data_IF_666145474526
#
_entry.id   IF_666145474526
#
_cell.length_a   1.000
_cell.length_b   1.000
_cell.length_c   1.000
_cell.angle_alpha   90.00
_cell.angle_beta   90.00
_cell.angle_gamma   90.00
#
_symmetry.space_group_name_H-M   'P 1'
#
loop_
_entity.id
_entity.type
_entity.pdbx_description
1 polymer ?
#
# COMPACT_ATOMS: atom_id res chain seq x y z
N UNK A 1 -9.98 -2.51 14.50
CA UNK A 1 -9.35 -2.43 13.83
C UNK A 1 -8.40 -3.94 13.55
N UNK A 2 -8.69 -4.60 12.34
CA UNK A 2 -8.02 -5.98 12.08
C UNK A 2 -6.66 -6.18 11.76
N UNK A 3 -5.77 -6.43 12.60
CA UNK A 3 -4.57 -6.64 11.91
C UNK A 3 -4.01 -8.65 11.28
N UNK A 4 -3.42 -8.18 10.26
CA UNK A 4 -3.11 -9.22 9.57
C UNK A 4 -1.59 -9.35 9.44
N UNK A 5 -1.53 -10.55 9.49
CA UNK A 5 0.24 -11.09 9.45
C UNK A 5 0.63 -10.89 7.65
N UNK A 6 1.53 -10.12 7.46
CA UNK A 6 1.98 -9.97 6.11
C UNK A 6 3.43 -10.53 6.03
N UNK A 7 4.39 -10.80 6.88
CA UNK A 7 5.88 -11.07 6.67
C UNK A 7 5.68 -12.56 6.96
N UNK A 8 6.19 -13.46 6.83
CA UNK A 8 5.94 -14.98 7.29
C UNK A 8 7.47 -15.10 7.53
N UNK A 9 7.86 -14.53 8.88
CA UNK A 9 8.65 -14.84 9.71
C UNK A 9 8.15 -15.29 11.65
N UNK A 10 9.13 -16.09 11.69
CA UNK A 10 8.58 -16.66 13.36
C UNK A 10 8.92 -15.61 14.07
N UNK A 11 8.08 -16.14 15.38
CA UNK A 11 7.55 -14.96 16.06
C UNK A 11 8.61 -15.16 17.73
N UNK A 12 9.66 -14.81 17.42
CA UNK A 12 10.87 -14.95 18.23
C UNK A 12 10.88 -13.48 18.43
N UNK A 13 11.57 -12.87 19.47
CA UNK A 13 12.17 -11.87 19.86
C UNK A 13 13.84 -11.95 19.48
N UNK A 14 14.30 -10.91 18.60
CA UNK A 14 15.47 -10.79 17.54
C UNK A 14 16.38 -9.93 18.03
N UNK A 15 15.91 -8.97 18.94
CA UNK A 15 16.61 -7.61 19.23
C UNK A 15 17.59 -8.20 20.46
N UNK A 16 19.00 -8.52 20.42
CA UNK A 16 20.01 -8.59 21.65
C UNK A 16 19.46 -8.13 22.98
N UNK A 17 19.35 -6.36 22.85
CA UNK A 17 18.79 -5.35 24.02
C UNK A 17 17.47 -6.03 24.74
N UNK A 18 16.41 -6.65 24.06
CA UNK A 18 15.08 -6.72 24.53
C UNK A 18 15.59 -8.08 25.42
N UNK A 19 16.55 -8.84 24.65
CA UNK A 19 16.22 -10.37 25.04
C UNK A 19 17.35 -9.75 26.58
N UNK A 20 18.46 -9.08 26.54
CA UNK A 20 18.97 -9.04 27.36
C UNK A 20 18.20 -8.17 28.90
N UNK A 21 17.07 -7.73 28.32
CA UNK A 21 16.24 -6.72 29.55
C UNK A 21 15.70 -8.06 29.93
N UNK A 22 15.12 -9.22 29.33
CA UNK A 22 14.09 -10.02 29.92
C UNK A 22 14.74 -11.27 30.28
N UNK A 23 16.01 -11.23 30.22
CA UNK A 23 17.14 -12.24 31.00
C UNK A 23 17.59 -11.47 32.52
N UNK A 24 17.61 -10.08 32.28
CA UNK A 24 17.78 -9.41 33.21
C UNK A 24 16.92 -9.53 34.20
N UNK A 25 15.37 -9.17 34.20
CA UNK A 25 13.97 -9.50 34.90
C UNK A 25 14.22 -10.85 35.67
N UNK A 26 14.04 -12.09 34.76
CA UNK A 26 14.31 -13.26 34.72
C UNK A 26 15.28 -13.43 35.74
N UNK A 27 16.38 -13.16 35.91
CA UNK A 27 17.59 -13.22 36.64
C UNK A 27 17.44 -12.66 38.09
N UNK A 28 16.62 -11.47 38.24
CA UNK A 28 16.17 -10.54 38.96
C UNK A 28 15.25 -10.91 40.21
N UNK A 29 14.02 -11.51 39.59
CA UNK A 29 12.89 -12.93 39.88
C UNK A 29 13.36 -13.67 40.99
N UNK A 30 14.19 -14.44 40.47
CA UNK A 30 14.71 -15.64 40.51
C UNK A 30 15.67 -15.54 41.72
N UNK A 31 16.42 -14.58 41.85
CA UNK A 31 17.42 -13.99 43.11
C UNK A 31 15.99 -13.41 44.32
N UNK A 32 15.45 -12.90 44.00
CA UNK A 32 13.88 -12.46 44.86
C UNK A 32 13.51 -13.75 45.26
N UNK A 33 12.95 -14.47 44.40
CA UNK A 33 11.98 -15.77 44.99
C UNK A 33 13.29 -16.45 46.28
N UNK A 34 15.05 -16.49 45.23
CA UNK A 34 15.65 -17.46 46.88
C UNK A 34 15.53 -16.15 48.25
N UNK A 35 15.72 -14.76 47.82
CA UNK A 35 15.77 -13.91 49.49
C UNK A 35 14.68 -14.50 50.43
N UNK A 36 13.25 -14.48 49.95
CA UNK A 36 12.28 -14.90 50.10
C UNK A 36 11.53 -15.87 51.05
N UNK A 37 12.68 -17.03 50.25
CA UNK A 37 12.69 -18.70 50.59
C UNK A 37 13.95 -18.71 51.59
N UNK A 38 14.22 -17.90 51.74
CA UNK A 38 15.47 -18.29 53.00
C UNK A 38 14.80 -17.74 54.37
N UNK A 39 15.28 -18.47 55.37
CA UNK A 39 14.87 -18.23 56.75
C UNK A 39 15.70 -17.23 57.55
N UNK A 40 16.65 -16.92 57.13
CA UNK A 40 18.07 -16.51 57.82
C UNK A 40 18.25 -14.88 56.98
N UNK A 41 17.93 -14.94 55.72
CA UNK A 41 17.75 -13.40 55.07
C UNK A 41 16.48 -12.31 55.76
N UNK A 42 17.28 -11.69 56.07
CA UNK A 42 16.13 -10.01 56.65
C UNK A 42 15.88 -9.92 55.76
N UNK A 43 15.37 -10.37 54.34
CA UNK A 43 14.63 -9.72 53.81
C UNK A 43 13.09 -9.34 53.75
N UNK A 44 12.57 -7.78 54.05
CA UNK A 44 11.59 -7.64 54.81
C UNK A 44 10.27 -7.03 54.17
N UNK A 45 9.20 -7.69 53.42
CA UNK A 45 7.99 -7.24 53.08
C UNK A 45 8.13 -5.65 53.46
N UNK A 46 7.64 -4.67 52.96
CA UNK A 46 6.87 -3.51 53.37
C UNK A 46 5.53 -3.59 54.21
N UNK A 47 5.94 -2.99 55.33
CA UNK A 47 4.98 -3.17 56.18
C UNK A 47 3.30 -2.93 56.36
N UNK A 48 2.94 -2.10 54.89
CA UNK A 48 1.94 -1.72 54.10
C UNK A 48 1.37 -3.02 53.68
N UNK A 49 1.80 -3.56 53.27
CA UNK A 49 1.09 -5.01 52.46
C UNK A 49 -0.23 -5.21 52.60
N UNK A 50 -1.20 -4.92 52.11
CA UNK A 50 -2.74 -5.40 51.86
C UNK A 50 -3.10 -6.11 51.02
N UNK A 51 -2.17 -6.75 50.11
CA UNK A 51 -2.42 -8.11 49.43
C UNK A 51 -2.88 -8.23 47.94
N UNK A 52 -3.40 -6.54 48.18
CA UNK A 52 -4.41 -6.51 46.78
C UNK A 52 -3.82 -5.90 45.34
N UNK A 53 -2.39 -5.09 45.76
CA UNK A 53 -1.23 -4.65 44.47
C UNK A 53 0.39 -5.41 44.41
N UNK A 54 -0.41 -6.23 43.73
CA UNK A 54 1.06 -7.77 43.84
C UNK A 54 1.85 -6.98 42.48
N UNK A 55 1.21 -6.56 41.50
CA UNK A 55 1.77 -5.83 40.23
C UNK A 55 3.12 -4.65 40.87
N UNK A 56 2.38 -3.74 41.67
CA UNK A 56 3.33 -2.40 42.06
C UNK A 56 4.47 -2.99 43.13
N UNK A 57 4.10 -3.97 43.65
CA UNK A 57 4.92 -4.57 45.04
C UNK A 57 6.33 -5.74 43.88
N UNK A 58 5.84 -6.31 42.95
CA UNK A 58 6.87 -6.78 42.34
C UNK A 58 7.76 -5.74 41.55
N UNK A 59 7.49 -4.82 41.06
CA UNK A 59 8.37 -3.73 40.55
C UNK A 59 9.40 -3.31 41.76
N UNK A 60 9.05 -2.55 43.00
CA UNK A 60 9.76 -2.02 44.15
C UNK A 60 10.82 -3.15 44.39
N UNK A 61 9.98 -4.15 44.56
CA UNK A 61 10.98 -5.61 45.19
C UNK A 61 12.07 -6.06 44.34
N UNK A 62 12.04 -5.40 42.77
CA UNK A 62 13.07 -5.93 41.48
C UNK A 62 14.15 -5.02 41.70
N UNK A 63 13.81 -3.70 42.54
CA UNK A 63 15.12 -2.34 42.37
C UNK A 63 15.70 -2.60 43.04
N UNK A 64 15.27 -3.77 44.22
CA UNK A 64 15.88 -3.81 45.73
C UNK A 64 17.31 -5.04 45.04
N UNK A 65 17.26 -5.45 44.53
CA UNK A 65 17.82 -6.69 43.94
C UNK A 65 19.00 -6.31 42.48
N UNK A 66 20.07 -5.64 43.70
CA UNK A 66 21.38 -5.47 42.78
C UNK A 66 21.85 -6.46 41.78
N UNK A 67 22.58 -6.38 40.36
CA UNK A 67 23.05 -7.02 39.59
C UNK A 67 24.34 -6.71 39.54
N UNK A 68 25.27 -7.34 39.67
CA UNK A 68 27.01 -7.31 39.30
C UNK A 68 27.14 -7.00 38.18
N UNK A 69 28.64 -6.42 37.94
CA UNK A 69 28.93 -6.30 36.21
C UNK A 69 29.40 -7.49 35.58
N UNK A 70 29.70 -8.69 36.41
CA UNK A 70 30.13 -10.05 36.03
C UNK A 70 28.61 -10.66 35.47
N UNK A 71 27.51 -10.72 36.06
CA UNK A 71 26.26 -10.92 35.66
C UNK A 71 25.30 -10.16 34.40
N UNK A 72 25.75 -9.04 34.48
CA UNK A 72 25.26 -8.24 33.00
C UNK A 72 26.39 -8.89 31.87
N UNK A 73 27.22 -8.60 32.03
CA UNK A 73 28.50 -9.36 31.21
C UNK A 73 27.75 -10.82 30.71
N UNK A 74 27.51 -11.47 31.60
CA UNK A 74 26.90 -12.55 31.16
C UNK A 74 25.77 -12.95 30.61
N UNK A 75 25.10 -12.12 30.95
CA UNK A 75 23.63 -12.01 30.29
C UNK A 75 23.34 -11.41 29.06
N UNK A 76 24.22 -10.66 28.83
CA UNK A 76 24.38 -9.65 27.14
C UNK A 76 25.39 -10.95 26.43
N UNK A 77 26.36 -11.24 27.04
CA UNK A 77 26.61 -12.35 25.93
C UNK A 77 25.62 -13.87 25.88
N UNK A 78 25.21 -13.86 26.40
CA UNK A 78 23.96 -15.42 26.38
C UNK A 78 22.60 -14.62 25.60
N UNK A 79 22.65 -13.20 25.59
CA UNK A 79 21.30 -12.67 24.81
C UNK A 79 22.04 -12.65 23.63
N UNK A 80 23.35 -12.04 23.08
CA UNK A 80 23.95 -12.06 21.78
C UNK A 80 24.15 -12.93 20.96
N UNK A 81 24.14 -14.55 22.18
CA UNK A 81 24.07 -15.86 21.78
C UNK A 81 22.70 -15.98 20.78
N UNK A 82 22.05 -15.90 21.73
CA UNK A 82 20.49 -16.21 21.67
C UNK A 82 19.87 -15.64 21.07
N UNK A 83 19.86 -14.30 20.42
CA UNK A 83 19.80 -13.44 19.26
C UNK A 83 19.97 -13.88 18.30
N UNK A 84 21.82 -13.83 17.85
CA UNK A 84 22.15 -15.30 16.30
C UNK A 84 21.71 -16.45 16.10
N UNK A 85 21.31 -16.98 17.05
CA UNK A 85 20.67 -18.60 16.57
C UNK A 85 19.35 -17.79 16.74
N UNK A 86 18.69 -17.24 17.13
CA UNK A 86 17.14 -16.98 16.78
C UNK A 86 17.13 -16.43 15.20
N UNK A 87 17.82 -15.72 14.88
CA UNK A 87 18.30 -15.25 13.51
C UNK A 87 18.33 -15.84 12.86
N UNK A 88 19.45 -16.49 12.76
CA UNK A 88 19.70 -18.18 11.83
C UNK A 88 18.55 -18.80 11.89
N UNK A 89 17.57 -19.34 12.60
CA UNK A 89 16.70 -20.51 13.08
C UNK A 89 15.45 -19.34 11.99
N UNK A 90 15.16 -18.04 12.37
CA UNK A 90 14.47 -17.42 11.09
C UNK A 90 15.15 -16.59 9.74
N UNK A 91 16.06 -17.35 9.35
CA UNK A 91 16.62 -17.33 8.14
C UNK A 91 16.97 -15.77 7.90
N UNK A 92 17.12 -14.72 8.75
CA UNK A 92 17.15 -13.43 8.69
C UNK A 92 18.68 -12.83 8.90
N UNK A 93 19.54 -13.88 8.98
CA UNK A 93 21.48 -13.72 9.52
C UNK A 93 21.96 -12.36 8.39
N UNK A 94 21.19 -12.76 7.21
CA UNK A 94 21.54 -11.90 5.93
C UNK A 94 21.06 -10.08 5.91
N UNK A 95 19.77 -10.14 6.28
CA UNK A 95 19.57 -8.99 7.10
C UNK A 95 20.18 -8.01 7.78
N UNK A 96 20.51 -6.88 7.28
CA UNK A 96 20.97 -5.39 8.25
C UNK A 96 20.39 -4.52 9.39
N UNK A 97 20.77 -4.03 10.08
CA UNK A 97 19.95 -3.96 11.35
C UNK A 97 19.14 -2.66 10.79
N UNK A 98 19.40 -1.95 9.76
CA UNK A 98 18.24 -0.94 9.21
C UNK A 98 16.84 -1.55 8.70
N UNK A 99 17.27 -2.16 7.79
CA UNK A 99 16.33 -3.65 7.23
C UNK A 99 15.09 -4.45 8.73
N UNK A 100 15.96 -4.95 9.00
CA UNK A 100 15.50 -5.41 10.31
C UNK A 100 14.59 -4.68 10.59
N UNK A 101 14.77 -3.16 11.19
CA UNK A 101 13.87 -2.51 12.04
C UNK A 101 12.83 -1.57 11.02
N UNK A 102 12.97 -1.74 9.49
CA UNK A 102 11.76 -1.05 8.78
C UNK A 102 10.70 -2.62 8.82
N UNK A 103 11.17 -3.58 9.03
CA UNK A 103 10.26 -4.82 8.69
C UNK A 103 9.74 -4.81 10.26
N UNK A 104 10.82 -4.72 11.52
CA UNK A 104 10.09 -4.91 12.97
C UNK A 104 8.63 -4.79 13.13
N UNK A 105 7.72 -3.28 12.62
CA UNK A 105 6.84 -3.33 13.06
C UNK A 105 5.92 -4.29 12.23
N UNK A 106 5.82 -4.31 11.25
CA UNK A 106 5.51 -5.25 10.36
C UNK A 106 5.10 -6.76 10.74
N UNK A 107 5.91 -7.10 11.14
CA UNK A 107 6.22 -8.42 11.54
C UNK A 107 4.86 -8.88 12.94
N UNK A 108 4.30 -7.71 13.64
CA UNK A 108 3.12 -7.89 14.73
C UNK A 108 2.22 -7.98 14.14
N UNK A 109 2.03 -8.11 12.52
CA UNK A 109 0.55 -7.93 11.83
C UNK A 109 0.40 -6.22 11.31
N UNK A 110 0.33 -6.09 9.83
CA UNK A 110 -0.49 -4.63 9.96
C UNK A 110 -1.79 -4.53 9.43
N UNK A 111 -2.01 -3.06 9.55
CA UNK A 111 -3.75 -2.71 9.63
C UNK A 111 -4.28 -2.91 8.58
N UNK A 112 -5.46 -3.46 8.75
CA UNK A 112 -6.40 -3.50 6.96
C UNK A 112 -7.51 -2.80 7.32
N UNK A 113 -7.58 -2.04 5.96
CA UNK A 113 -9.21 -1.27 5.73
C UNK A 113 -10.13 -2.29 5.55
N UNK A 114 -10.69 -2.28 6.11
CA UNK A 114 -12.61 -3.38 5.50
C UNK A 114 -13.51 -2.64 5.74
N UNK A 115 -14.60 -3.13 4.36
CA UNK A 115 -15.25 -2.16 4.52
C UNK A 115 -16.47 -2.40 5.62
N UNK A 116 -17.46 -1.36 5.44
CA UNK A 116 -18.16 -0.90 6.64
C UNK A 116 -19.64 -1.84 6.78
N UNK A 117 -20.40 -1.33 5.77
CA UNK A 117 -21.76 -1.53 5.39
C UNK A 117 -22.17 -1.44 4.27
N UNK A 118 -23.42 -2.12 3.42
CA UNK A 118 -23.81 -1.76 2.51
C UNK A 118 -23.95 -0.10 2.05
N UNK A 119 -24.34 0.93 3.06
CA UNK A 119 -24.70 1.65 2.68
C UNK A 119 -23.63 2.39 2.16
N UNK A 120 -22.06 2.48 2.83
CA UNK A 120 -21.39 3.06 2.79
C UNK A 120 -20.53 2.56 0.76
N UNK A 121 -20.64 1.15 0.59
CA UNK A 121 -20.36 0.84 -0.56
C UNK A 121 -21.62 1.90 -1.87
N UNK A 122 -22.78 2.12 -1.57
CA UNK A 122 -23.62 2.78 -1.83
C UNK A 122 -23.16 4.66 -2.61
N UNK A 123 -22.41 4.73 -1.27
CA UNK A 123 -22.32 6.02 -1.27
C UNK A 123 -20.78 6.32 -1.64
N UNK A 124 -19.69 5.43 -1.74
CA UNK A 124 -18.99 5.04 -2.50
C UNK A 124 -19.10 5.25 -3.77
N UNK A 125 -20.03 4.51 -4.22
CA UNK A 125 -20.58 4.11 -5.63
C UNK A 125 -20.86 5.60 -6.05
N UNK A 126 -21.76 6.32 -5.55
CA UNK A 126 -22.31 7.16 -6.02
C UNK A 126 -21.57 8.49 -5.74
N UNK A 127 -20.95 8.92 -4.76
CA UNK A 127 -19.44 9.73 -5.05
C UNK A 127 -19.12 9.57 -6.10
N UNK A 128 -18.32 8.32 -6.63
CA UNK A 128 -17.80 7.91 -8.08
C UNK A 128 -18.58 7.71 -9.21
N UNK A 129 -19.48 8.10 -8.97
CA UNK A 129 -20.59 7.98 -10.44
C UNK A 129 -21.21 9.68 -10.79
N UNK A 130 -21.34 10.23 -9.32
CA UNK A 130 -21.71 12.17 -9.57
C UNK A 130 -20.13 12.46 -10.03
N UNK A 131 -18.70 12.09 -9.87
CA UNK A 131 -17.96 12.97 -10.01
C UNK A 131 -17.21 12.42 -11.50
N UNK A 132 -17.49 11.30 -11.81
CA UNK A 132 -17.05 10.66 -13.82
C UNK A 132 -17.88 9.68 -13.90
N UNK A 133 -19.44 10.15 -14.31
CA UNK A 133 -20.58 9.55 -14.95
C UNK A 133 -20.26 8.39 -15.87
N UNK A 134 -19.18 9.32 -16.94
CA UNK A 134 -18.41 8.08 -18.01
C UNK A 134 -17.72 7.13 -17.53
N UNK A 135 -17.31 6.89 -16.53
CA UNK A 135 -16.62 5.61 -15.82
C UNK A 135 -17.86 4.71 -15.33
N UNK A 136 -19.07 4.45 -15.73
CA UNK A 136 -20.21 4.10 -15.00
C UNK A 136 -20.03 2.59 -15.24
N UNK A 137 -19.60 1.64 -15.49
CA UNK A 137 -18.58 0.35 -16.07
C UNK A 137 -18.04 -0.21 -14.82
N UNK A 138 -17.26 0.97 -14.72
CA UNK A 138 -15.55 0.56 -14.00
C UNK A 138 -16.58 1.02 -12.20
N UNK A 139 -16.99 1.34 -11.91
CA UNK A 139 -18.27 1.99 -10.94
C UNK A 139 -19.18 1.20 -10.68
N UNK A 140 -19.68 0.52 -11.12
CA UNK A 140 -20.78 -0.38 -11.13
C UNK A 140 -20.28 -1.96 -11.18
N UNK A 141 -18.77 -2.30 -11.44
CA UNK A 141 -18.16 -3.30 -10.86
C UNK A 141 -17.26 -3.15 -9.42
N UNK A 142 -16.89 -1.67 -9.21
CA UNK A 142 -16.37 -1.83 -7.59
C UNK A 142 -17.62 -1.81 -7.24
N UNK A 143 -18.42 -1.17 -6.89
CA UNK A 143 -19.70 -0.96 -5.92
C UNK A 143 -20.37 -2.63 -6.04
N UNK A 144 -19.95 -3.38 -6.72
CA UNK A 144 -20.99 -4.76 -6.79
C UNK A 144 -19.80 -5.82 -6.16
N UNK A 145 -18.29 -5.39 -6.50
CA UNK A 145 -17.09 -5.92 -5.67
C UNK A 145 -17.31 -5.78 -4.20
N UNK A 146 -17.88 -4.02 -4.07
CA UNK A 146 -17.62 -3.39 -2.30
C UNK A 146 -18.73 -3.99 -1.29
N UNK A 147 -19.91 -4.50 -2.14
CA UNK A 147 -21.37 -4.57 -1.68
C UNK A 147 -21.13 -6.26 -1.18
N UNK A 148 -20.02 -6.97 -2.12
CA UNK A 148 -19.90 -8.43 -1.42
C UNK A 148 -18.77 -8.48 -0.24
N UNK A 149 -18.01 -7.82 -0.53
CA UNK A 149 -16.89 -7.63 0.52
C UNK A 149 -17.93 -7.37 2.02
N UNK A 150 -18.40 -6.37 1.93
CA UNK A 150 -19.52 -5.68 2.60
C UNK A 150 -20.34 -6.90 3.48
N UNK A 151 -21.04 -7.38 2.87
CA UNK A 151 -21.80 -8.89 3.76
C UNK A 151 -21.11 -10.00 4.13
N UNK A 152 -19.54 -10.02 3.27
CA UNK A 152 -18.67 -11.10 3.93
C UNK A 152 -17.86 -10.89 5.33
N UNK A 153 -17.76 -9.44 5.31
CA UNK A 153 -16.78 -8.55 6.42
C UNK A 153 -15.11 -8.89 6.12
N UNK A 154 -15.11 -9.26 4.88
CA UNK A 154 -14.01 -9.30 4.00
C UNK A 154 -13.20 -8.22 4.44
N UNK A 155 -11.64 -7.92 4.78
CA UNK A 155 -10.94 -7.08 4.38
C UNK A 155 -10.69 -6.40 2.57
N UNK A 156 -10.77 -5.41 2.74
CA UNK A 156 -10.88 -4.83 1.38
C UNK A 156 -10.10 -4.94 0.39
N UNK A 157 -9.98 -6.11 -0.74
CA UNK A 157 -9.10 -6.42 -1.84
C UNK A 157 -10.17 -6.51 -3.04
N UNK A 158 -9.87 -5.32 -4.14
CA UNK A 158 -9.86 -5.52 -5.30
C UNK A 158 -9.44 -6.83 -5.66
N UNK A 159 -10.07 -7.85 -6.56
CA UNK A 159 -9.41 -8.78 -7.63
C UNK A 159 -8.78 -8.01 -8.89
N UNK A 160 -7.59 -8.10 -9.81
CA UNK A 160 -7.09 -7.56 -10.56
C UNK A 160 -7.77 -7.19 -11.85
N UNK A 161 -7.84 -5.71 -12.20
CA UNK A 161 -8.85 -5.19 -12.80
C UNK A 161 -8.07 -4.91 -14.20
N UNK A 162 -8.47 -4.50 -15.01
CA UNK A 162 -7.72 -3.59 -16.52
C UNK A 162 -8.88 -2.91 -16.80
N UNK A 163 -8.84 -1.58 -16.76
CA UNK A 163 -9.77 -0.82 -17.51
C UNK A 163 -9.18 -0.25 -18.85
N UNK A 164 -9.78 -0.54 -19.85
CA UNK A 164 -9.84 -0.83 -21.14
C UNK A 164 -10.51 0.46 -21.58
N UNK A 165 -9.94 1.16 -22.48
CA UNK A 165 -10.57 2.26 -23.16
C UNK A 165 -10.00 3.06 -23.80
N UNK A 166 -10.38 4.30 -24.65
CA UNK A 166 -9.66 5.58 -25.02
C UNK A 166 -8.41 6.65 -24.31
N UNK A 167 -7.32 6.81 -25.25
CA UNK A 167 -6.60 7.70 -23.95
C UNK A 167 -7.21 9.10 -23.36
N UNK A 168 -6.85 9.44 -22.43
CA UNK A 168 -7.32 10.73 -21.82
C UNK A 168 -8.96 11.01 -21.23
N UNK A 169 -9.58 9.73 -21.08
CA UNK A 169 -10.94 9.45 -20.57
C UNK A 169 -11.09 9.35 -18.99
N UNK A 170 -9.52 9.81 -18.25
CA UNK A 170 -9.44 10.01 -16.82
C UNK A 170 -9.34 8.33 -15.92
N UNK A 171 -8.84 7.11 -17.07
CA UNK A 171 -8.63 5.79 -16.37
C UNK A 171 -8.02 5.79 -14.82
N UNK A 172 -6.71 6.19 -14.89
CA UNK A 172 -6.01 6.30 -13.79
C UNK A 172 -6.33 7.45 -12.62
N UNK A 173 -7.17 8.55 -13.01
CA UNK A 173 -7.56 9.62 -12.22
C UNK A 173 -8.72 8.82 -11.95
N UNK A 174 -9.78 8.01 -12.11
CA UNK A 174 -10.54 7.82 -11.04
C UNK A 174 -9.70 6.45 -10.52
N UNK A 175 -9.24 5.67 -10.51
CA UNK A 175 -8.31 4.70 -9.91
C UNK A 175 -8.12 5.03 -8.73
N UNK A 176 -7.17 6.61 -8.50
CA UNK A 176 -6.80 7.24 -7.70
C UNK A 176 -8.11 7.99 -6.90
N UNK A 177 -9.27 8.58 -7.50
CA UNK A 177 -10.44 8.68 -6.67
C UNK A 177 -10.83 7.44 -6.05
N UNK A 178 -10.68 6.02 -6.64
CA UNK A 178 -10.95 4.97 -5.85
C UNK A 178 -10.65 4.45 -4.76
N UNK A 179 -8.98 4.87 -4.61
CA UNK A 179 -7.93 4.78 -3.39
C UNK A 179 -8.71 5.76 -2.31
N UNK A 180 -8.60 7.04 -2.96
CA UNK A 180 -8.96 8.15 -2.00
C UNK A 180 -10.53 7.99 -1.13
N UNK A 181 -11.55 7.38 -2.09
CA UNK A 181 -12.98 6.79 -1.33
C UNK A 181 -12.77 6.08 -0.34
N UNK A 182 -11.71 5.12 -1.04
CA UNK A 182 -11.48 3.99 0.54
C UNK A 182 -10.82 3.62 1.48
N UNK A 183 -10.04 5.24 1.60
CA UNK A 183 -9.18 5.32 2.54
C UNK A 183 -7.91 4.66 2.40
N UNK A 184 -7.89 3.82 0.85
CA UNK A 184 -6.84 2.94 1.27
C UNK A 184 -5.14 4.12 0.54
N UNK A 185 -3.98 3.34 0.99
CA UNK A 185 -2.90 4.20 0.48
C UNK A 185 -3.01 3.75 -0.71
N UNK A 186 -2.26 4.47 -2.20
CA UNK A 186 -2.06 3.94 -3.29
C UNK A 186 -1.10 4.92 -4.15
N UNK A 187 -0.18 3.90 -5.05
CA UNK A 187 0.46 4.53 -5.70
C UNK A 187 0.46 4.46 -7.19
N UNK A 188 1.27 5.09 -8.07
CA UNK A 188 0.70 4.98 -9.57
C UNK A 188 2.10 4.20 -9.90
N UNK A 189 2.11 3.46 -10.56
CA UNK A 189 3.51 2.94 -11.55
C UNK A 189 3.34 2.93 -12.91
N UNK A 190 3.94 3.59 -13.52
CA UNK A 190 3.93 3.61 -14.87
C UNK A 190 4.82 2.37 -15.57
N UNK A 191 3.75 1.79 -16.30
CA UNK A 191 4.14 0.39 -17.30
C UNK A 191 5.43 0.90 -18.46
N UNK A 192 4.87 1.96 -19.38
CA UNK A 192 5.74 2.39 -20.18
C UNK A 192 6.83 2.80 -19.91
N UNK A 193 7.67 3.00 -18.52
CA UNK A 193 9.26 3.48 -18.15
C UNK A 193 9.57 2.34 -18.02
N UNK A 194 10.93 2.09 -18.82
CA UNK A 194 11.94 1.68 -18.85
C UNK A 194 12.47 1.06 -16.75
N UNK A 195 12.20 0.39 -16.61
CA UNK A 195 12.22 -0.48 -14.64
C UNK A 195 11.23 -0.54 -14.24
N UNK A 196 9.71 -0.86 -15.08
CA UNK A 196 8.21 -0.99 -13.91
C UNK A 196 8.79 -2.24 -13.55
N UNK A 197 9.28 -2.95 -14.15
CA UNK A 197 9.13 -4.82 -13.36
C UNK A 197 10.09 -4.77 -12.16
N UNK A 198 11.13 -3.56 -12.09
CA UNK A 198 12.13 -3.18 -10.61
C UNK A 198 11.08 -2.33 -9.91
N UNK A 199 10.30 -1.54 -10.00
CA UNK A 199 9.10 -0.50 -9.21
C UNK A 199 8.43 -1.63 -8.71
N UNK A 200 7.84 -2.61 -9.48
CA UNK A 200 7.03 -3.40 -9.28
C UNK A 200 7.78 -4.49 -7.87
N UNK A 201 8.78 -5.27 -8.39
CA UNK A 201 9.07 -6.75 -7.42
C UNK A 201 10.82 -6.33 -6.54
N UNK A 202 11.18 -5.01 -7.37
CA UNK A 202 12.31 -5.00 -6.73
C UNK A 202 13.37 -5.18 -7.35
N UNK A 203 14.77 -4.95 -7.02
CA UNK A 203 15.62 -5.43 -7.53
C UNK A 203 16.84 -5.87 -6.09
N UNK A 204 17.26 -7.76 -6.74
CA UNK A 204 17.50 -8.45 -5.84
C UNK A 204 19.00 -7.75 -4.89
N UNK A 205 18.95 -8.24 -3.85
CA UNK A 205 20.21 -7.64 -2.66
C UNK A 205 21.75 -8.45 -3.64
N UNK A 206 22.60 -6.99 -3.13
CA UNK A 206 23.94 -7.43 -3.68
C UNK A 206 24.43 -6.38 -5.20
N UNK A 207 23.60 -5.83 -5.32
CA UNK A 207 23.69 -4.47 -6.72
C UNK A 207 23.99 -3.95 -6.34
N UNK A 208 25.01 -3.24 -6.85
CA UNK A 208 24.97 -1.49 -6.24
C UNK A 208 23.86 -0.75 -6.39
N UNK A 209 22.97 -1.09 -6.87
CA UNK A 209 21.65 -0.08 -6.86
C UNK A 209 20.19 -1.02 -6.29
N UNK A 210 20.79 -2.10 -5.37
CA UNK A 210 19.67 -2.81 -4.72
C UNK A 210 18.32 -2.04 -4.41
N UNK A 211 16.89 -2.32 -4.55
CA UNK A 211 15.78 -1.29 -3.78
C UNK A 211 14.66 -2.40 -3.69
N UNK A 212 14.04 -2.41 -2.74
CA UNK A 212 12.33 -2.56 -2.26
C UNK A 212 11.67 -1.99 -3.34
N UNK A 213 10.81 -3.66 -3.61
CA UNK A 213 9.24 -2.78 -4.66
C UNK A 213 8.66 -1.85 -4.35
N UNK A 214 8.21 -1.06 -4.78
CA UNK A 214 7.29 0.06 -4.80
C UNK A 214 5.87 -0.15 -3.59
N UNK A 215 5.31 -1.50 -4.22
CA UNK A 215 4.55 -2.33 -3.09
C UNK A 215 4.70 -2.17 -1.83
N UNK A 216 6.06 -2.80 -1.40
CA UNK A 216 6.54 -3.29 -0.34
C UNK A 216 6.82 -1.66 0.56
N UNK A 217 7.41 -1.17 -0.48
CA UNK A 217 7.64 -0.06 0.41
C UNK A 217 6.52 1.26 0.96
N UNK A 218 5.44 0.92 0.08
CA UNK A 218 4.01 2.01 0.26
C UNK A 218 3.21 0.60 1.76
N UNK A 219 3.50 -0.39 1.87
CA UNK A 219 2.53 -1.59 2.80
C UNK A 219 4.04 -1.28 3.92
N UNK A 220 5.41 -0.42 4.00
CA UNK A 220 5.83 -0.46 5.26
C UNK A 220 5.68 0.74 5.80
N UNK A 221 5.74 1.69 4.72
CA UNK A 221 5.35 2.77 5.16
C UNK A 221 4.31 3.49 5.77
N UNK A 222 3.35 3.39 5.14
CA UNK A 222 1.62 3.68 5.52
C UNK A 222 1.16 2.42 6.47
N UNK A 223 1.87 1.31 7.19
CA UNK A 223 1.11 0.02 7.84
C UNK A 223 -0.23 -0.18 7.51
N UNK A 224 -0.59 -0.26 6.71
CA UNK A 224 -1.88 -0.79 5.82
C UNK A 224 -1.53 -1.94 4.57
N UNK A 225 -2.28 -3.00 4.97
CA UNK A 225 -1.60 -4.33 4.07
C UNK A 225 -2.58 -4.27 3.05
N UNK A 226 -3.65 -3.81 2.58
CA UNK A 226 -4.48 -3.68 1.04
C UNK A 226 -4.14 -2.21 0.68
N UNK A 227 -3.50 -1.89 0.18
CA UNK A 227 -2.85 -0.70 -0.44
C UNK A 227 -3.71 -0.69 -1.99
N UNK A 228 -4.17 0.29 -2.75
CA UNK A 228 -4.61 -0.25 -4.27
C UNK A 228 -3.38 0.65 -4.64
N UNK A 229 -2.73 -0.49 -5.96
CA UNK A 229 -2.04 -0.11 -6.56
C UNK A 229 -2.49 0.02 -8.41
N UNK A 230 -2.24 1.20 -8.93
CA UNK A 230 -2.33 1.67 -10.01
C UNK A 230 -1.25 1.41 -10.84
N UNK A 231 -1.88 0.54 -12.23
CA UNK A 231 -0.19 0.54 -13.44
C UNK A 231 -0.86 0.60 -14.53
N UNK A 232 -0.19 1.90 -14.89
CA UNK A 232 -0.38 2.63 -16.02
C UNK A 232 0.07 2.11 -17.52
N UNK A 233 -0.61 2.37 -18.17
CA UNK A 233 -0.31 1.77 -19.48
C UNK A 233 0.18 0.87 -20.47
N UNK A 234 -0.26 -0.39 -20.05
CA UNK A 234 0.53 -1.52 -19.71
C UNK A 234 0.37 -1.98 -20.85
N UNK A 235 -0.20 -1.96 -21.92
CA UNK A 235 -0.43 -2.21 -23.29
C UNK A 235 0.63 -1.21 -24.28
N UNK A 236 1.92 -0.79 -23.63
CA UNK A 236 3.21 0.01 -23.79
C UNK A 236 4.12 -0.72 -23.61
N UNK A 237 4.33 -1.57 -22.24
CA UNK A 237 5.32 -2.20 -21.70
C UNK A 237 5.73 -3.37 -22.18
N UNK A 238 5.84 -3.62 -23.88
CA UNK A 238 6.30 -4.49 -24.35
C UNK A 238 7.67 -4.20 -24.18
N UNK A 239 8.41 -5.72 -24.38
CA UNK A 239 9.87 -6.33 -24.20
C UNK A 239 10.77 -4.53 -24.79
N UNK A 240 11.40 -3.87 -24.11
CA UNK A 240 12.73 -3.23 -24.32
C UNK A 240 13.93 -4.36 -24.40
N UNK A 241 13.92 -5.22 -25.61
CA UNK A 241 14.92 -6.24 -25.81
C UNK A 241 16.21 -5.41 -26.01
N UNK A 242 16.58 -5.48 -24.81
CA UNK A 242 18.31 -4.87 -24.58
C UNK A 242 19.34 -6.13 -24.92
N UNK A 243 20.21 -5.40 -25.91
CA UNK A 243 21.27 -6.78 -26.20
C UNK A 243 22.64 -7.05 -24.78
N UNK A 244 21.84 -6.91 -23.59
CA UNK A 244 22.41 -7.07 -22.79
C UNK A 244 21.79 -7.93 -21.56
N UNK A 245 21.15 -8.73 -21.84
CA UNK A 245 20.51 -9.84 -20.62
C UNK A 245 18.84 -9.51 -20.05
N UNK A 246 18.42 -10.47 -20.11
CA UNK A 246 16.95 -10.36 -20.02
C UNK A 246 16.62 -9.43 -18.56
N UNK A 247 15.83 -8.25 -18.83
CA UNK A 247 15.14 -7.57 -18.25
C UNK A 247 13.89 -8.22 -18.21
N UNK A 248 13.58 -8.91 -16.60
CA UNK A 248 12.44 -9.84 -16.59
C UNK A 248 11.46 -8.61 -17.01
N UNK A 249 10.70 -8.99 -17.85
CA UNK A 249 9.26 -8.49 -18.38
C UNK A 249 8.75 -7.75 -17.22
N UNK A 250 7.79 -6.51 -17.40
CA UNK A 250 7.11 -6.08 -16.18
C UNK A 250 5.96 -6.78 -16.23
N UNK A 251 5.46 -7.78 -16.87
CA UNK A 251 4.55 -8.73 -17.03
C UNK A 251 4.84 -9.88 -16.16
N UNK A 252 6.20 -10.01 -16.22
CA UNK A 252 6.43 -11.55 -15.36
C UNK A 252 6.57 -10.95 -13.84
N UNK A 253 7.41 -10.21 -13.67
CA UNK A 253 7.19 -9.51 -12.04
C UNK A 253 6.05 -9.28 -11.63
N UNK A 254 5.07 -9.11 -12.58
CA UNK A 254 3.77 -8.69 -12.19
C UNK A 254 2.60 -9.86 -11.66
N UNK A 255 2.77 -10.87 -13.35
CA UNK A 255 1.90 -11.96 -13.14
C UNK A 255 1.83 -12.93 -11.22
N UNK A 256 2.81 -13.31 -11.05
CA UNK A 256 3.47 -13.58 -9.42
C UNK A 256 2.18 -13.38 -8.34
N UNK A 257 2.22 -11.63 -8.25
CA UNK A 257 1.60 -10.67 -7.35
C UNK A 257 0.10 -10.80 -8.21
N UNK A 258 -0.63 -11.35 -8.89
CA UNK A 258 -1.65 -11.25 -9.24
C UNK A 258 -2.75 -12.02 -9.40
N UNK A 259 -2.15 -12.99 -8.78
CA UNK A 259 -2.97 -14.60 -8.32
C UNK A 259 -3.02 -14.60 -6.56
N UNK A 260 -4.21 -14.45 -6.09
CA UNK A 260 -3.91 -14.18 -4.41
C UNK A 260 -2.86 -15.72 -3.96
N UNK A 261 -3.38 -16.68 -4.42
CA UNK A 261 -2.49 -18.21 -3.92
C UNK A 261 -0.73 -17.74 -3.78
N UNK A 262 -0.44 -17.55 -5.16
CA UNK A 262 1.10 -16.91 -5.24
C UNK A 262 1.40 -15.88 -4.66
N UNK A 263 0.45 -14.67 -4.56
CA UNK A 263 0.95 -13.95 -4.31
C UNK A 263 1.08 -13.60 -2.58
N UNK A 264 0.26 -14.80 -1.47
CA UNK A 264 0.24 -15.08 -0.04
C UNK A 264 2.17 -15.75 0.07
N UNK A 265 2.54 -16.27 -0.96
CA UNK A 265 3.93 -17.06 -0.53
C UNK A 265 4.81 -15.84 -1.02
N UNK A 266 4.85 -14.79 -1.52
CA UNK A 266 5.95 -14.25 -2.76
C UNK A 266 6.86 -13.71 -2.07
N UNK A 267 8.07 -14.22 -2.86
CA UNK A 267 9.43 -13.60 -1.84
C UNK A 267 10.21 -12.63 -2.28
N UNK A 268 10.22 -11.45 -1.51
CA UNK A 268 10.39 -10.04 -1.44
C UNK A 268 12.19 -10.40 -2.49
N UNK A 269 12.98 -9.96 -3.77
CA UNK A 269 14.07 -10.34 -3.70
C UNK A 269 15.39 -9.35 -3.33
N UNK A 270 14.53 -8.04 -2.42
CA UNK A 270 15.26 -7.16 -1.58
C UNK A 270 15.81 -8.00 -0.39
N UNK A 271 14.42 -8.12 0.44
CA UNK A 271 14.42 -8.36 1.95
C UNK A 271 15.03 -10.22 1.88
N UNK A 272 14.70 -10.45 0.76
CA UNK A 272 14.79 -12.16 0.87
C UNK A 272 13.91 -13.04 1.87
N UNK A 273 12.88 -12.20 1.99
CA UNK A 273 11.65 -13.01 3.50
C UNK A 273 10.55 -13.34 2.54
N UNK A 274 9.77 -13.41 3.11
CA UNK A 274 8.27 -14.11 1.98
C UNK A 274 7.54 -12.92 2.61
N UNK A 275 6.38 -12.23 2.09
CA UNK A 275 5.53 -11.34 2.35
C UNK A 275 3.79 -11.71 1.55
N UNK A 276 2.66 -11.72 2.29
CA UNK A 276 1.54 -11.84 2.07
C UNK A 276 1.02 -10.95 1.16
N UNK A 277 1.32 -10.67 0.27
CA UNK A 277 1.17 -9.50 -1.03
C UNK A 277 -0.63 -9.92 -1.47
N UNK A 278 -1.16 -11.21 -1.32
CA UNK A 278 -2.71 -11.20 -1.63
C UNK A 278 -3.59 -10.59 -1.37
N UNK A 279 -3.37 -9.07 -0.01
CA UNK A 279 -4.49 -7.86 -0.05
C UNK A 279 -4.13 -6.87 -0.52
N UNK A 280 -3.29 -6.89 -1.77
CA UNK A 280 -2.90 -5.80 -2.77
C UNK A 280 -3.95 -5.78 -3.65
N UNK A 281 -4.88 -4.56 -3.70
CA UNK A 281 -5.16 -3.95 -4.75
C UNK A 281 -4.75 -3.67 -6.36
N UNK A 282 -5.44 -4.40 -7.26
CA UNK A 282 -4.54 -4.15 -8.80
C UNK A 282 -5.65 -3.70 -9.53
N UNK A 283 -5.19 -2.26 -10.01
CA UNK A 283 -6.05 -1.62 -11.16
C UNK A 283 -5.28 -1.26 -12.13
N UNK A 284 -5.40 -2.13 -13.69
CA UNK A 284 -4.19 -1.57 -14.62
C UNK A 284 -4.92 -0.65 -16.13
N UNK A 285 -4.75 0.12 -16.30
CA UNK A 285 -5.23 0.65 -17.31
C UNK A 285 -4.51 0.72 -19.07
N UNK A 286 -5.24 0.46 -19.52
CA UNK A 286 -4.68 0.35 -21.14
C UNK A 286 -5.95 1.00 -21.78
N UNK A 287 -5.06 0.95 -22.87
CA UNK A 287 -5.96 1.97 -24.23
C UNK A 287 -6.43 0.92 -25.20
N UNK A 288 -5.27 -0.22 -25.83
CA UNK A 288 -5.52 -1.45 -26.84
C UNK A 288 -5.35 -2.35 -26.24
N UNK A 289 -6.42 -3.46 -25.81
CA UNK A 289 -6.16 -4.83 -25.21
C UNK A 289 -5.65 -5.71 -25.61
N UNK A 290 -5.99 -5.46 -27.01
CA UNK A 290 -5.03 -6.44 -27.72
C UNK A 290 -3.14 -6.46 -27.77
N UNK A 291 -2.93 -5.10 -27.26
CA UNK A 291 -1.80 -5.00 -27.05
C UNK A 291 -1.26 -5.63 -25.65
N UNK A 292 -2.23 -6.11 -24.83
CA UNK A 292 -1.74 -6.15 -23.22
C UNK A 292 -1.50 -8.39 -23.70
N UNK A 293 -0.47 -8.42 -22.69
CA UNK A 293 0.15 -9.92 -22.67
C UNK A 293 -0.84 -10.84 -22.74
N UNK A 294 -1.50 -11.95 -23.00
CA UNK A 294 -2.36 -12.78 -22.56
C UNK A 294 -2.55 -12.94 -21.55
N UNK A 295 -1.18 -13.55 -20.96
CA UNK A 295 -0.72 -14.16 -19.25
C UNK A 295 -1.54 -12.96 -18.79
N UNK A 296 -1.54 -12.00 -18.53
CA UNK A 296 -2.28 -10.71 -17.83
C UNK A 296 -3.65 -10.40 -18.14
N UNK A 297 -4.44 -10.60 -19.05
CA UNK A 297 -5.81 -10.55 -19.38
C UNK A 297 -6.08 -11.72 -19.07
N UNK A 298 -5.59 -12.86 -19.12
CA UNK A 298 -6.22 -14.02 -18.32
C UNK A 298 -6.55 -14.26 -17.07
N UNK A 299 -5.75 -13.16 -16.37
CA UNK A 299 -5.91 -12.81 -14.89
C UNK A 299 -6.78 -12.28 -14.34
N UNK A 300 -6.86 -11.02 -14.98
CA UNK A 300 -7.44 -9.88 -14.74
C UNK A 300 -8.72 -10.09 -15.38
N UNK A 301 -9.77 -8.86 -14.63
CA UNK A 301 -10.94 -9.15 -15.18
C UNK A 301 -11.03 -7.69 -15.93
N UNK A 302 -11.43 -7.39 -17.10
CA UNK A 302 -11.11 -6.69 -18.33
C UNK A 302 -12.85 -5.59 -18.20
N UNK A 303 -12.62 -4.36 -18.29
CA UNK A 303 -13.93 -3.47 -18.47
C UNK A 303 -13.41 -2.82 -19.28
N UNK A 304 -14.44 -2.50 -19.88
CA UNK A 304 -14.24 -1.74 -21.23
C UNK A 304 -15.08 -0.59 -20.90
N UNK A 305 -14.55 0.73 -21.29
CA UNK A 305 -14.89 1.95 -21.20
C UNK A 305 -14.89 3.06 -22.43
N UNK A 306 -16.32 3.14 -22.16
CA UNK A 306 -16.52 3.64 -23.97
C UNK A 306 -15.66 5.12 -23.94
N UNK A 307 -15.89 5.84 -25.32
CA UNK A 307 -15.27 7.12 -25.16
C UNK A 307 -16.59 8.01 -24.64
N UNK A 308 -16.33 9.03 -24.65
CA UNK A 308 -16.98 10.63 -23.92
C UNK A 308 -17.91 10.62 -25.00
N UNK A 309 -18.67 10.99 -24.71
CA UNK A 309 -19.85 12.05 -25.38
C UNK A 309 -19.43 13.40 -24.96
N UNK A 310 -20.43 14.14 -26.58
CA UNK A 310 -20.14 15.76 -26.55
C UNK A 310 -20.58 16.13 -25.20
N UNK A 311 -21.88 15.78 -24.38
CA UNK A 311 -22.28 16.36 -23.61
C UNK A 311 -21.71 15.98 -22.24
N UNK A 312 -21.34 14.99 -22.05
CA UNK A 312 -20.33 14.53 -20.93
C UNK A 312 -18.87 15.56 -20.86
N UNK A 313 -18.20 15.72 -21.66
CA UNK A 313 -17.66 16.37 -21.80
C UNK A 313 -17.60 17.98 -21.42
N UNK A 314 -19.05 18.84 -21.83
CA UNK A 314 -19.63 20.01 -21.92
C UNK A 314 -19.91 20.02 -20.33
N UNK A 315 -20.43 18.63 -19.19
CA UNK A 315 -21.04 18.65 -18.18
C UNK A 315 -19.65 18.85 -17.42
N UNK A 316 -18.69 17.99 -17.95
CA UNK A 316 -17.38 17.94 -17.18
C UNK A 316 -16.59 19.55 -17.13
N UNK A 317 -16.61 20.23 -18.37
CA UNK A 317 -16.02 21.80 -18.38
C UNK A 317 -17.11 22.51 -17.31
N UNK A 318 -18.64 22.52 -17.55
CA UNK A 318 -19.29 23.17 -16.41
C UNK A 318 -18.65 22.98 -14.94
N UNK A 319 -18.68 21.73 -14.51
CA UNK A 319 -18.31 21.48 -13.28
C UNK A 319 -17.00 22.00 -12.87
N UNK A 320 -16.03 21.91 -13.43
CA UNK A 320 -14.77 21.92 -13.63
C UNK A 320 -14.60 23.76 -13.40
N UNK A 321 -14.96 24.15 -14.50
CA UNK A 321 -14.86 25.43 -14.77
C UNK A 321 -15.12 26.27 -13.27
N UNK A 322 -16.69 26.03 -13.21
CA UNK A 322 -16.96 26.57 -11.62
C UNK A 322 -15.92 26.46 -10.81
N UNK A 323 -15.54 25.42 -10.25
CA UNK A 323 -15.08 25.11 -9.26
C UNK A 323 -13.42 25.87 -9.57
N UNK A 324 -12.92 26.01 -10.39
CA UNK A 324 -11.86 26.67 -11.13
C UNK A 324 -12.30 28.62 -10.61
N UNK A 325 -13.44 28.88 -10.96
CA UNK A 325 -13.76 30.14 -10.83
C UNK A 325 -13.95 30.70 -11.70
N UNK A 326 -14.13 30.56 -13.13
CA UNK A 326 -14.63 30.68 -14.23
C UNK A 326 -15.50 31.63 -14.20
N UNK A 327 -15.81 32.77 -15.46
CA UNK A 327 -17.34 33.39 -15.25
C UNK A 327 -17.66 32.41 -16.38
N UNK A 328 -19.24 32.24 -16.06
CA UNK A 328 -20.30 31.63 -16.86
C UNK A 328 -20.26 31.85 -18.40
N UNK A 329 -20.14 33.06 -18.88
CA UNK A 329 -19.18 33.21 -20.24
C UNK A 329 -18.08 32.68 -20.65
N UNK A 330 -17.12 32.66 -20.06
CA UNK A 330 -16.03 31.93 -20.16
C UNK A 330 -15.95 30.31 -20.29
N UNK A 331 -16.98 29.75 -19.32
CA UNK A 331 -17.33 28.17 -19.23
C UNK A 331 -18.15 27.61 -20.56
N UNK A 332 -19.23 29.02 -20.76
CA UNK A 332 -20.28 28.68 -21.92
C UNK A 332 -19.57 28.62 -23.22
N UNK A 333 -18.51 29.57 -23.74
CA UNK A 333 -17.59 29.53 -24.53
C UNK A 333 -16.75 28.12 -24.69
N UNK A 334 -16.10 27.93 -23.56
CA UNK A 334 -15.37 26.36 -23.74
C UNK A 334 -16.77 25.27 -24.25
N UNK A 335 -17.34 25.32 -23.84
CA UNK A 335 -18.61 24.35 -24.02
C UNK A 335 -18.72 24.38 -25.75
N UNK A 336 -19.51 25.29 -25.88
CA UNK A 336 -19.28 25.96 -27.75
C UNK A 336 -18.16 25.68 -28.54
N UNK A 337 -16.99 25.39 -27.69
CA UNK A 337 -15.83 25.15 -28.41
C UNK A 337 -15.36 23.48 -28.62
N UNK A 338 -16.07 22.66 -27.55
CA UNK A 338 -16.18 21.60 -27.23
C UNK A 338 -16.96 20.85 -28.61
N UNK A 339 -18.67 21.21 -28.45
CA UNK A 339 -19.12 21.07 -29.89
C UNK A 339 -18.85 20.98 -31.00
N UNK A 340 -18.16 22.21 -31.10
CA UNK A 340 -17.59 22.58 -32.71
C UNK A 340 -16.43 21.76 -32.67
N UNK A 341 -15.55 21.47 -31.84
CA UNK A 341 -14.21 21.02 -32.25
C UNK A 341 -13.59 19.68 -33.05
N UNK A 342 -14.85 18.54 -32.63
CA UNK A 342 -14.64 17.33 -33.77
C UNK A 342 -14.91 17.62 -35.20
N UNK A 343 -16.38 19.06 -35.43
CA UNK A 343 -16.73 19.43 -37.11
C UNK A 343 -15.39 20.10 -37.38
N UNK A 344 -14.62 20.83 -36.93
CA UNK A 344 -13.38 21.63 -37.35
C UNK A 344 -12.34 20.72 -37.37
N UNK A 345 -11.83 20.23 -36.18
CA UNK A 345 -10.10 19.57 -36.70
C UNK A 345 -10.10 17.86 -36.77
N UNK A 346 -11.84 17.39 -36.83
CA UNK A 346 -11.82 15.83 -37.33
C UNK A 346 -11.39 14.96 -36.19
N UNK A 347 -10.73 15.54 -34.81
CA UNK A 347 -10.21 14.88 -33.65
C UNK A 347 -10.62 14.68 -32.40
N UNK A 348 -10.84 13.48 -32.35
CA UNK A 348 -11.58 13.44 -30.68
C UNK A 348 -11.10 14.37 -29.74
N UNK A 349 -11.98 14.73 -28.77
CA UNK A 349 -11.76 15.26 -27.71
C UNK A 349 -11.23 14.32 -26.75
N UNK A 350 -10.50 14.66 -25.59
CA UNK A 350 -10.04 13.72 -24.37
C UNK A 350 -10.44 14.94 -23.24
N UNK A 351 -10.52 15.05 -22.21
CA UNK A 351 -10.51 15.60 -21.01
C UNK A 351 -9.57 16.41 -20.80
N UNK A 352 -8.50 15.94 -21.02
CA UNK A 352 -7.21 16.69 -21.07
C UNK A 352 -7.39 18.10 -21.68
N UNK A 353 -8.08 17.64 -23.54
CA UNK A 353 -8.12 19.25 -23.74
C UNK A 353 -9.00 20.26 -23.32
N UNK A 354 -10.17 19.72 -22.46
CA UNK A 354 -11.05 20.21 -22.12
C UNK A 354 -10.89 21.05 -20.81
N UNK A 355 -9.59 20.32 -20.18
CA UNK A 355 -8.67 21.19 -18.83
C UNK A 355 -7.97 21.83 -19.74
N UNK A 356 -7.37 21.60 -20.53
CA UNK A 356 -6.45 22.84 -21.36
C UNK A 356 -7.21 24.53 -22.06
N UNK A 357 -8.30 24.14 -22.33
CA UNK A 357 -9.47 25.02 -22.99
C UNK A 357 -9.90 25.63 -21.74
N UNK A 358 -10.23 25.12 -20.24
CA UNK A 358 -10.48 26.14 -19.31
C UNK A 358 -9.15 26.94 -18.79
N UNK A 359 -8.07 26.40 -18.32
CA UNK A 359 -6.64 26.91 -17.87
C UNK A 359 -6.77 28.27 -18.79
N UNK A 360 -6.87 28.03 -20.38
CA UNK A 360 -6.85 29.28 -21.43
C UNK A 360 -7.62 29.93 -21.33
N UNK A 361 -8.97 29.84 -21.11
CA UNK A 361 -9.73 30.92 -20.74
C UNK A 361 -9.73 31.13 -19.14
N UNK A 362 -8.88 30.17 -18.31
CA UNK A 362 -8.80 31.02 -16.99
C UNK A 362 -7.93 32.31 -17.41
N UNK A 363 -6.62 32.36 -17.64
CA UNK A 363 -5.44 33.11 -17.75
C UNK A 363 -6.59 34.30 -18.90
N UNK A 364 -7.17 33.90 -19.64
CA UNK A 364 -7.68 35.08 -20.16
C UNK A 364 -9.10 35.94 -19.49
N UNK A 365 -10.05 35.27 -18.56
CA UNK A 365 -10.63 36.41 -17.31
C UNK A 365 -9.70 36.96 -16.15
N UNK A 366 -8.40 36.62 -16.20
CA UNK A 366 -7.53 37.09 -15.16
C UNK A 366 -6.66 37.97 -15.85
N UNK A 367 -6.33 37.98 -17.01
CA UNK A 367 -5.52 39.05 -17.55
C UNK A 367 -5.71 40.40 -17.99
N UNK A 368 -4.65 41.48 -18.17
CA UNK A 368 -5.43 42.88 -18.15
C UNK A 368 -6.49 42.93 -19.32
N UNK A 369 -7.06 43.56 -19.16
CA UNK A 369 -8.17 44.14 -20.30
C UNK A 369 -6.90 45.04 -21.12
N UNK A 370 -6.90 44.85 -21.96
CA UNK A 370 -6.39 45.76 -23.03
C UNK A 370 -7.79 46.72 -23.25
N UNK A 371 -7.31 47.61 -22.81
CA UNK A 371 -8.11 49.31 -22.59
C UNK A 371 -7.75 49.96 -24.32
#
# INVERSE_FOLDING_TARGET
MTLIKIIDLPRFETSSDKIAQRLQLTLTRIRLNKCLADPQNNFRLPEDFDGEDFEVLDSELLDEIELDRGDLQRIRNRADKLSRARRAAAGITHLKPEDLNRLTPALNGMKVVTAKDLNWADEVAAKLHAEMPWMKFATDHLWKVLRRIAVRGDPLTLRPVILNGPPGIGKSVWARSVAIALSVPSIDIDASKGGAGIAVAGLERGWSSSVEGQPIGLLLSKRIANPLIVVDEICKGRTATSNRGTYHAFSDSLLSLLEPATAAKWECPFFRVRFNMSHISWVLTSNVIENVPETLRSRCQIIEIPDLTTEQLQSFAYKKGSTMGLSKASVEAVAMAIALAPKVTKRRQSLRDVLRMLERAQNMDGGPRLH
#
